data_IF_939552651313
#
_entry.id   IF_939552651313
#
_cell.length_a   1.000
_cell.length_b   1.000
_cell.length_c   1.000
_cell.angle_alpha   90.00
_cell.angle_beta   90.00
_cell.angle_gamma   90.00
#
_symmetry.space_group_name_H-M   'P 1'
#
loop_
_entity.id
_entity.type
_entity.pdbx_description
1 polymer ?
#
# COMPACT_ATOMS: atom_id res chain seq x y z
N UNK A 1 -0.80 27.82 28.55
CA UNK A 1 -0.67 27.21 27.65
C UNK A 1 -0.77 25.98 27.29
N UNK A 2 -1.67 25.35 27.06
CA UNK A 2 -1.99 24.12 27.20
C UNK A 2 -1.93 23.61 25.65
N UNK A 3 -0.90 22.55 25.29
CA UNK A 3 0.06 22.13 23.91
C UNK A 3 -1.06 21.03 23.77
N UNK A 4 -2.20 22.04 22.58
CA UNK A 4 -2.88 20.33 22.33
C UNK A 4 -2.30 19.48 21.16
N UNK A 5 -1.95 18.27 22.00
CA UNK A 5 -0.79 17.39 21.15
C UNK A 5 -1.86 16.71 19.63
N UNK A 6 -0.66 17.04 18.89
CA UNK A 6 -0.40 16.84 17.46
C UNK A 6 -0.80 15.39 17.44
N UNK A 7 -2.16 15.23 17.40
CA UNK A 7 -2.56 14.31 16.65
C UNK A 7 -2.28 13.82 15.38
N UNK A 8 -1.45 13.12 14.70
CA UNK A 8 -0.90 12.73 13.92
C UNK A 8 -2.47 11.45 13.35
N UNK A 9 -3.47 11.91 12.90
CA UNK A 9 -4.43 11.42 12.58
C UNK A 9 -4.66 11.19 10.74
N UNK A 10 -3.55 10.75 9.70
CA UNK A 10 -3.12 10.80 8.64
C UNK A 10 -3.72 9.46 8.28
N UNK A 11 -3.81 9.46 7.19
CA UNK A 11 -3.95 8.09 6.38
C UNK A 11 -2.26 8.18 5.71
N UNK A 12 -2.03 7.18 6.05
CA UNK A 12 -0.51 6.71 5.29
C UNK A 12 -0.40 6.67 3.62
N UNK A 13 0.73 7.85 3.03
CA UNK A 13 0.93 7.53 1.89
C UNK A 13 2.22 6.62 1.76
N UNK A 14 2.50 6.06 0.57
CA UNK A 14 3.63 5.47 0.30
C UNK A 14 4.87 6.88 -0.03
N UNK A 15 5.65 6.87 -0.06
CA UNK A 15 6.80 7.79 -0.59
C UNK A 15 7.36 7.15 -1.60
N UNK A 16 7.16 5.70 -2.04
CA UNK A 16 7.64 5.16 -3.32
C UNK A 16 7.01 5.43 -4.32
N UNK A 17 5.60 4.42 -4.20
CA UNK A 17 4.22 4.20 -5.04
C UNK A 17 3.09 5.11 -5.08
N UNK A 18 3.16 6.36 -3.85
CA UNK A 18 2.33 7.64 -3.64
C UNK A 18 0.82 7.11 -3.24
N UNK A 19 0.41 5.64 -3.59
CA UNK A 19 -0.88 4.89 -2.68
C UNK A 19 -0.84 5.40 -1.32
N UNK A 20 -2.52 5.26 -1.23
CA UNK A 20 -2.77 5.27 0.63
C UNK A 20 -2.47 3.71 1.33
N UNK A 21 -2.29 3.76 2.79
CA UNK A 21 -2.71 2.80 3.40
C UNK A 21 -0.96 1.65 2.87
N UNK A 22 -0.15 1.72 2.43
CA UNK A 22 1.42 1.59 2.01
C UNK A 22 2.43 2.56 2.74
N UNK A 23 3.41 1.48 3.32
CA UNK A 23 4.71 2.36 3.74
C UNK A 23 5.27 2.08 2.80
N UNK A 24 6.42 2.91 2.68
CA UNK A 24 7.60 3.17 1.73
C UNK A 24 8.52 1.55 2.02
N UNK A 25 8.79 1.19 3.26
CA UNK A 25 9.30 0.45 4.17
C UNK A 25 9.15 -1.07 3.91
N UNK A 26 7.86 -1.58 3.15
CA UNK A 26 7.34 -2.47 2.66
C UNK A 26 6.94 -2.54 1.67
N UNK A 27 7.06 -1.57 0.71
CA UNK A 27 6.95 -0.98 -0.65
C UNK A 27 7.27 -1.76 -1.95
N UNK A 28 7.01 -3.29 -2.63
CA UNK A 28 7.28 -3.76 -3.81
C UNK A 28 7.17 -3.21 -4.97
N UNK A 29 6.15 -1.91 -5.16
CA UNK A 29 5.55 -1.21 -6.58
C UNK A 29 6.82 -0.62 -6.78
N UNK A 30 6.99 -0.38 -8.09
CA UNK A 30 7.64 1.01 -9.15
C UNK A 30 7.56 1.97 -8.36
N UNK A 31 8.61 3.26 -8.17
CA UNK A 31 8.49 4.61 -7.86
C UNK A 31 7.66 5.20 -8.48
N UNK A 32 6.67 6.19 -8.31
CA UNK A 32 5.89 6.76 -8.73
C UNK A 32 6.43 8.38 -8.71
N UNK A 33 6.23 9.38 -9.79
CA UNK A 33 6.55 10.69 -9.32
C UNK A 33 5.23 11.57 -9.23
N UNK A 34 5.17 11.99 -7.98
CA UNK A 34 4.32 13.05 -7.79
C UNK A 34 4.01 14.34 -8.67
N UNK A 35 4.95 14.59 -9.38
CA UNK A 35 5.26 15.57 -10.47
C UNK A 35 4.62 15.55 -11.67
N UNK A 36 5.15 14.20 -12.20
CA UNK A 36 5.16 13.50 -13.76
C UNK A 36 3.94 12.78 -14.05
N UNK A 37 3.78 11.64 -12.64
CA UNK A 37 3.02 10.78 -12.65
C UNK A 37 3.99 9.23 -13.23
N UNK A 38 5.15 9.64 -13.58
CA UNK A 38 5.96 8.54 -14.52
C UNK A 38 6.45 7.82 -13.57
N UNK A 39 6.87 6.54 -13.71
CA UNK A 39 7.50 5.44 -13.10
C UNK A 39 8.79 5.69 -12.95
N UNK A 40 8.93 7.18 -11.80
CA UNK A 40 10.50 7.15 -11.36
C UNK A 40 10.57 7.52 -10.20
N UNK A 41 10.89 7.90 -9.04
CA UNK A 41 11.10 8.63 -7.68
C UNK A 41 11.25 10.02 -7.93
N UNK A 42 10.26 11.05 -7.34
CA UNK A 42 10.36 12.86 -7.77
C UNK A 42 11.77 13.32 -7.69
N UNK A 43 12.73 12.76 -7.24
CA UNK A 43 13.81 13.12 -6.86
C UNK A 43 14.94 13.24 -7.81
N UNK A 44 14.27 12.10 -8.88
CA UNK A 44 14.89 12.16 -10.17
C UNK A 44 14.30 12.47 -10.99
N UNK A 45 12.79 13.39 -11.13
CA UNK A 45 12.27 14.10 -12.31
C UNK A 45 12.89 14.81 -12.66
N UNK A 46 12.65 15.22 -13.89
CA UNK A 46 13.00 16.30 -15.08
C UNK A 46 12.31 17.80 -14.89
N UNK A 47 10.87 17.64 -14.07
CA UNK A 47 10.09 18.71 -13.91
C UNK A 47 10.88 19.29 -12.27
N UNK A 48 11.47 20.23 -12.19
CA UNK A 48 12.16 20.87 -11.50
C UNK A 48 11.13 21.97 -10.85
N UNK A 49 10.64 22.99 -12.21
CA UNK A 49 9.94 23.73 -11.46
C UNK A 49 8.50 23.73 -10.69
N UNK A 50 8.45 24.45 -10.14
CA UNK A 50 6.71 24.30 -9.87
C UNK A 50 6.01 24.72 -10.89
N UNK A 51 4.82 23.62 -10.90
CA UNK A 51 3.28 23.26 -11.40
C UNK A 51 2.87 24.23 -10.90
N UNK A 52 1.69 25.39 -11.95
CA UNK A 52 0.73 25.66 -11.14
C UNK A 52 -0.50 25.19 -11.17
N UNK A 53 -0.34 24.17 -11.48
CA UNK A 53 -1.73 23.39 -12.26
C UNK A 53 -1.57 22.01 -11.95
N UNK A 54 -0.97 21.48 -11.03
CA UNK A 54 -0.10 20.06 -11.00
C UNK A 54 -1.50 19.35 -11.17
N UNK A 55 -0.90 17.88 -11.82
CA UNK A 55 -1.70 16.68 -11.70
C UNK A 55 -2.04 15.42 -10.80
N UNK A 56 -3.23 15.01 -10.22
CA UNK A 56 -3.13 14.24 -9.28
C UNK A 56 -3.15 12.50 -9.80
N UNK A 57 -2.47 12.15 -9.64
CA UNK A 57 -2.19 10.58 -10.20
C UNK A 57 -3.05 9.82 -9.13
N UNK A 58 -3.86 10.43 -8.12
CA UNK A 58 -4.44 9.06 -7.89
C UNK A 58 -6.08 9.82 -8.11
N UNK A 59 -6.57 11.36 -7.99
CA UNK A 59 -7.83 10.99 -8.66
C UNK A 59 -7.53 11.76 -10.28
N UNK A 60 -6.68 11.51 -10.64
CA UNK A 60 -6.89 12.06 -12.39
C UNK A 60 -6.92 13.30 -12.54
N UNK A 61 -7.11 14.16 -11.55
CA UNK A 61 -7.57 15.31 -12.07
C UNK A 61 -6.47 16.73 -11.73
N UNK A 62 -6.34 17.81 -12.97
CA UNK A 62 -5.56 18.77 -12.44
C UNK A 62 -6.05 19.84 -11.17
N UNK A 63 -5.51 20.59 -10.66
CA UNK A 63 -5.58 21.84 -9.74
C UNK A 63 -4.88 21.37 -8.11
N UNK A 64 -4.27 19.65 -7.95
CA UNK A 64 -3.80 19.56 -7.00
C UNK A 64 -2.39 18.19 -7.14
N UNK A 65 -1.47 18.49 -6.61
CA UNK A 65 -0.69 16.72 -5.96
C UNK A 65 -1.58 15.91 -5.39
N UNK A 66 -0.88 14.48 -5.63
CA UNK A 66 -1.27 13.66 -5.05
C UNK A 66 -1.62 13.07 -3.40
N UNK A 67 -0.50 13.96 -2.64
CA UNK A 67 -0.49 14.18 -1.55
C UNK A 67 -1.77 14.98 -0.36
N UNK A 68 -2.38 15.71 -1.58
CA UNK A 68 -3.48 16.80 -1.22
C UNK A 68 -4.86 15.93 -0.12
N UNK A 69 -4.83 16.27 0.61
CA UNK A 69 -5.84 15.73 1.87
C UNK A 69 -6.84 15.66 1.43
N UNK A 70 -7.67 16.62 0.84
CA UNK A 70 -9.01 17.22 0.18
C UNK A 70 -8.92 16.83 -0.97
N UNK A 71 -8.51 15.52 -1.94
CA UNK A 71 -8.26 14.83 -2.72
C UNK A 71 -9.95 14.06 -2.94
N UNK A 72 -10.58 14.23 -3.92
CA UNK A 72 -12.07 13.78 -3.77
C UNK A 72 -11.50 12.05 -3.47
N UNK A 73 -10.32 11.45 -3.94
CA UNK A 73 -10.40 10.00 -3.74
C UNK A 73 -9.15 10.00 -2.99
N UNK A 74 -8.95 10.59 -1.56
CA UNK A 74 -8.52 11.04 -0.36
C UNK A 74 -8.92 10.23 0.51
N UNK A 75 -8.37 8.69 0.56
CA UNK A 75 -9.53 7.97 1.75
C UNK A 75 -9.76 8.71 3.21
N UNK A 76 -11.61 8.62 3.76
CA UNK A 76 -11.39 9.34 4.76
C UNK A 76 -11.56 8.16 5.33
N UNK A 77 -11.40 8.41 7.11
CA UNK A 77 -11.42 7.83 8.22
C UNK A 77 -12.70 7.61 8.46
N UNK A 78 -12.81 5.63 8.07
CA UNK A 78 -13.84 5.47 8.74
C UNK A 78 -14.33 5.96 10.25
N UNK A 79 -15.22 6.48 10.41
CA UNK A 79 -16.00 6.83 11.98
C UNK A 79 -15.92 5.01 12.39
N UNK A 80 -15.05 4.46 13.53
CA UNK A 80 -15.61 3.39 14.15
C UNK A 80 -14.57 2.54 13.82
N UNK A 81 -13.43 2.22 12.83
CA UNK A 81 -12.46 1.72 12.41
C UNK A 81 -11.56 2.27 13.00
N UNK A 82 -11.11 1.28 14.09
CA UNK A 82 -9.57 2.19 14.92
C UNK A 82 -8.21 1.28 13.84
N UNK A 83 -8.03 1.75 13.19
CA UNK A 83 -6.66 2.28 12.56
C UNK A 83 -6.24 3.21 13.18
N UNK A 84 -6.40 3.43 14.21
CA UNK A 84 -5.39 3.45 15.38
C UNK A 84 -4.83 2.51 16.19
N UNK A 85 -3.89 1.82 14.83
CA UNK A 85 -2.58 1.98 16.34
C UNK A 85 -2.07 3.26 15.61
N UNK A 86 -2.35 4.39 16.40
CA UNK A 86 -1.37 4.97 16.51
C UNK A 86 0.36 4.46 16.82
N UNK A 87 1.24 4.12 16.45
CA UNK A 87 2.89 3.50 16.67
C UNK A 87 2.41 4.29 18.26
N UNK A 88 2.20 2.99 18.65
CA UNK A 88 2.16 2.92 20.85
C UNK A 88 3.13 3.97 20.91
N UNK A 89 3.13 5.19 21.24
CA UNK A 89 4.48 6.14 22.02
C UNK A 89 4.54 4.65 23.15
N UNK A 90 5.28 4.31 22.86
CA UNK A 90 6.17 3.38 23.49
C UNK A 90 6.80 4.89 24.52
N UNK A 91 6.46 4.89 25.07
CA UNK A 91 6.94 5.93 26.39
C UNK A 91 8.28 6.14 26.21
N UNK A 92 9.03 6.50 25.34
CA UNK A 92 10.26 6.77 25.36
C UNK A 92 10.72 7.38 26.92
N UNK A 93 11.38 5.93 27.43
CA UNK A 93 11.80 5.88 29.20
C UNK A 93 12.28 8.12 28.94
N UNK A 94 12.14 8.49 29.84
CA UNK A 94 12.66 10.11 29.54
C UNK A 94 13.90 9.73 30.77
N UNK A 95 14.41 8.54 30.83
CA UNK A 95 15.73 8.56 30.92
C UNK A 95 16.73 9.01 29.75
N UNK A 96 16.34 9.17 28.42
CA UNK A 96 17.33 9.62 27.27
C UNK A 96 17.39 11.31 27.45
N UNK A 97 16.45 11.97 28.32
CA UNK A 97 16.27 13.67 28.49
C UNK A 97 16.90 13.51 29.43
N UNK A 98 18.24 14.53 29.70
CA UNK A 98 18.48 15.30 30.85
C UNK A 98 17.66 16.12 31.13
N UNK A 99 17.11 16.10 32.51
CA UNK A 99 15.96 17.10 32.99
C UNK A 99 16.95 18.57 33.29
N UNK A 100 16.11 19.67 32.39
CA UNK A 100 17.35 20.95 32.76
C UNK A 100 18.27 21.42 31.53
N UNK A 101 18.04 20.56 30.28
CA UNK A 101 19.21 20.77 29.42
C UNK A 101 17.86 21.32 28.19
N UNK A 102 17.81 22.46 27.84
CA UNK A 102 17.34 22.94 26.25
C UNK A 102 18.35 22.72 25.85
N UNK A 103 17.80 22.67 24.08
CA UNK A 103 18.31 22.68 23.07
C UNK A 103 19.24 23.82 23.19
N UNK A 104 18.84 24.95 23.76
CA UNK A 104 19.55 26.73 23.40
C UNK A 104 20.86 26.47 24.52
N UNK A 105 20.64 25.75 25.28
CA UNK A 105 22.08 25.26 26.63
C UNK A 105 23.30 25.13 25.71
N UNK A 106 22.59 23.82 24.77
CA UNK A 106 23.71 22.79 24.28
C UNK A 106 24.59 23.33 23.02
N UNK A 107 23.64 24.71 22.20
CA UNK A 107 24.33 25.33 21.11
C UNK A 107 24.91 26.68 21.70
N UNK A 108 24.99 27.10 23.40
CA UNK A 108 25.91 27.74 24.23
C UNK A 108 27.02 27.51 24.64
N UNK A 109 27.02 26.02 24.87
CA UNK A 109 28.66 26.10 24.92
C UNK A 109 28.90 25.41 26.63
N UNK A 110 27.55 25.84 27.43
CA UNK A 110 27.51 25.72 28.65
C UNK A 110 26.74 24.14 29.24
N UNK A 111 27.85 23.42 29.32
CA UNK A 111 27.21 22.07 29.81
C UNK A 111 29.40 21.60 30.40
N UNK A 112 29.44 21.33 31.91
CA UNK A 112 30.52 20.47 32.06
C UNK A 112 30.55 19.13 31.32
N UNK A 113 32.19 18.57 30.88
CA UNK A 113 32.24 17.41 30.15
C UNK A 113 32.13 16.50 31.36
N UNK A 114 31.18 15.29 30.39
CA UNK A 114 31.44 13.95 31.43
C UNK A 114 31.29 13.17 30.05
N UNK A 115 32.58 12.37 30.38
CA UNK A 115 32.42 11.11 28.89
C UNK A 115 31.38 10.53 28.74
N UNK A 116 31.25 10.35 26.89
CA UNK A 116 30.50 9.10 26.73
C UNK A 116 31.05 7.58 27.06
N UNK A 117 29.65 7.06 27.67
CA UNK A 117 29.52 5.37 27.64
C UNK A 117 30.13 4.93 26.53
N UNK A 118 31.28 3.95 26.31
CA UNK A 118 31.88 3.36 25.55
C UNK A 118 31.07 2.33 24.47
N UNK A 119 31.12 2.59 23.40
CA UNK A 119 29.70 1.76 22.09
C UNK A 119 29.92 0.03 22.69
N UNK A 120 28.93 -0.30 23.42
CA UNK A 120 28.55 -1.95 23.18
C UNK A 120 28.18 -2.30 22.61
N UNK A 121 28.90 -3.12 21.57
CA UNK A 121 28.50 -4.04 20.01
C UNK A 121 27.67 -4.87 20.45
N UNK A 122 26.20 -4.32 19.59
CA UNK A 122 25.23 -5.11 19.88
C UNK A 122 25.36 -6.35 18.02
N UNK A 123 26.32 -7.54 18.58
CA UNK A 123 26.11 -8.85 18.32
C UNK A 123 25.37 -9.11 17.61
N UNK A 124 24.91 -9.16 16.18
CA UNK A 124 23.75 -10.06 14.97
C UNK A 124 23.81 -10.99 15.62
N UNK A 125 22.63 -12.00 16.37
CA UNK A 125 22.37 -13.04 16.88
C UNK A 125 21.24 -13.25 15.73
N UNK A 126 22.04 -13.91 14.58
CA UNK A 126 20.86 -14.69 13.80
C UNK A 126 20.01 -15.67 14.31
N UNK A 127 19.22 -15.44 14.27
CA UNK A 127 18.01 -17.07 14.39
C UNK A 127 16.85 -16.89 13.52
N UNK A 128 17.31 -17.88 12.70
CA UNK A 128 16.29 -18.13 11.80
C UNK A 128 15.03 -18.66 12.52
N UNK A 129 13.63 -18.11 12.75
CA UNK A 129 13.00 -19.00 12.05
C UNK A 129 11.51 -19.00 12.19
N UNK A 130 10.58 -18.96 10.59
CA UNK A 130 9.38 -19.35 10.86
C UNK A 130 8.79 -18.64 11.14
N UNK A 131 7.54 -17.81 10.02
CA UNK A 131 6.67 -18.02 9.78
C UNK A 131 4.90 -18.57 10.48
N UNK A 132 4.37 -17.22 11.02
CA UNK A 132 2.83 -17.82 10.76
C UNK A 132 2.35 -15.97 11.53
N UNK A 133 1.06 -15.66 11.18
CA UNK A 133 -0.03 -15.97 10.61
C UNK A 133 -0.94 -15.32 10.92
N UNK A 134 -1.91 -14.39 10.43
CA UNK A 134 -3.21 -14.54 9.47
C UNK A 134 -4.07 -14.17 11.20
N UNK A 135 -5.04 -13.28 10.62
CA UNK A 135 -6.70 -13.38 11.60
C UNK A 135 -7.50 -14.01 10.09
N UNK A 136 -7.97 -15.07 10.23
CA UNK A 136 -9.45 -15.21 10.95
C UNK A 136 -9.73 -16.60 11.02
N UNK A 137 -10.72 -17.04 11.68
CA UNK A 137 -11.27 -18.38 11.79
C UNK A 137 -11.25 -19.92 10.42
N UNK A 138 -10.36 -20.54 10.59
CA UNK A 138 -10.77 -21.49 10.20
C UNK A 138 -12.33 -22.19 9.46
N UNK A 139 -12.17 -21.98 8.16
CA UNK A 139 -12.37 -23.61 7.44
C UNK A 139 -11.80 -23.17 5.93
N UNK A 140 -10.92 -24.49 5.85
CA UNK A 140 -10.73 -24.75 4.37
C UNK A 140 -9.13 -23.69 3.84
N UNK A 141 -8.46 -24.71 4.53
CA UNK A 141 -6.81 -24.04 3.39
C UNK A 141 -7.16 -25.22 2.08
N UNK A 142 -7.95 -26.06 2.23
CA UNK A 142 -8.77 -26.75 0.83
C UNK A 142 -9.23 -25.50 -0.30
N UNK A 143 -9.67 -24.71 0.06
CA UNK A 143 -10.65 -24.16 -0.72
C UNK A 143 -10.15 -23.20 -1.58
N UNK A 144 -8.95 -22.38 -1.04
CA UNK A 144 -7.79 -21.57 -2.22
C UNK A 144 -7.44 -22.78 -2.93
N UNK A 145 -7.09 -23.47 -2.52
CA UNK A 145 -6.09 -24.93 -3.69
C UNK A 145 -6.97 -25.70 -4.37
N UNK A 146 -8.19 -25.56 -3.80
CA UNK A 146 -9.26 -26.28 -5.10
C UNK A 146 -9.79 -25.20 -5.74
N UNK A 147 -9.74 -23.73 -5.76
CA UNK A 147 -10.06 -22.91 -6.61
C UNK A 147 -8.93 -22.48 -7.56
N UNK A 148 -7.73 -22.60 -7.25
CA UNK A 148 -6.20 -22.33 -8.05
C UNK A 148 -6.53 -24.00 -9.15
N UNK A 149 -6.39 -24.70 -8.17
CA UNK A 149 -6.73 -26.05 -9.25
C UNK A 149 -8.21 -26.32 -10.24
N UNK A 150 -9.18 -25.31 -10.05
CA UNK A 150 -10.51 -25.16 -10.81
C UNK A 150 -10.32 -23.98 -11.78
N UNK A 151 -9.12 -23.15 -11.54
CA UNK A 151 -8.70 -22.73 -13.16
C UNK A 151 -7.69 -23.01 -13.97
N UNK A 152 -6.73 -23.69 -13.26
CA UNK A 152 -5.70 -24.75 -14.28
C UNK A 152 -6.69 -25.57 -15.01
N UNK A 153 -7.37 -26.44 -14.44
CA UNK A 153 -8.80 -27.33 -15.28
C UNK A 153 -9.44 -26.64 -16.47
N UNK A 154 -9.72 -25.67 -16.38
CA UNK A 154 -10.68 -24.48 -16.90
C UNK A 154 -9.48 -24.04 -18.16
N UNK A 155 -8.59 -23.12 -17.64
CA UNK A 155 -7.50 -23.23 -18.52
C UNK A 155 -6.67 -24.02 -19.23
N UNK A 156 -6.59 -25.25 -18.87
CA UNK A 156 -6.35 -26.66 -19.58
C UNK A 156 -7.60 -26.72 -20.47
N UNK A 157 -8.35 -27.26 -20.56
CA UNK A 157 -9.83 -27.09 -21.23
C UNK A 157 -9.73 -26.25 -22.15
N UNK A 158 -9.77 -24.65 -22.25
CA UNK A 158 -9.55 -23.86 -22.53
C UNK A 158 -9.01 -23.61 -23.83
N UNK A 159 -7.09 -24.29 -23.40
CA UNK A 159 -6.11 -23.98 -24.21
C UNK A 159 -6.23 -25.59 -25.05
N UNK A 160 -7.03 -26.86 -25.07
CA UNK A 160 -7.44 -27.91 -25.49
C UNK A 160 -7.92 -27.36 -26.79
N UNK A 161 -9.25 -27.06 -26.51
CA UNK A 161 -10.25 -26.84 -27.58
C UNK A 161 -10.40 -25.23 -27.82
N UNK A 162 -9.54 -24.69 -28.60
CA UNK A 162 -9.82 -23.37 -29.18
C UNK A 162 -11.49 -22.71 -29.81
N UNK A 163 -12.49 -24.06 -30.15
CA UNK A 163 -13.31 -23.28 -30.17
C UNK A 163 -14.06 -22.95 -29.22
N UNK A 164 -14.18 -23.43 -28.05
CA UNK A 164 -14.15 -22.74 -26.45
C UNK A 164 -13.81 -21.02 -26.22
N UNK A 165 -12.61 -21.03 -26.89
CA UNK A 165 -12.41 -19.13 -26.79
C UNK A 165 -13.55 -18.70 -27.40
N UNK A 166 -13.52 -18.84 -29.11
CA UNK A 166 -14.61 -18.39 -30.20
C UNK A 166 -15.68 -18.08 -28.93
N UNK A 167 -16.46 -18.99 -28.65
CA UNK A 167 -17.91 -18.98 -27.90
C UNK A 167 -17.60 -18.36 -26.60
N UNK A 168 -16.84 -18.21 -25.91
CA UNK A 168 -16.36 -17.20 -24.77
C UNK A 168 -16.47 -15.78 -25.35
N UNK A 169 -15.78 -15.72 -26.22
CA UNK A 169 -15.97 -14.46 -26.79
C UNK A 169 -17.30 -13.75 -27.31
N UNK A 170 -17.84 -14.26 -27.64
CA UNK A 170 -18.98 -14.01 -28.25
C UNK A 170 -20.43 -13.98 -26.86
N UNK A 171 -19.68 -14.78 -26.08
CA UNK A 171 -20.27 -14.30 -24.81
C UNK A 171 -20.03 -13.32 -24.16
N UNK A 172 -18.88 -12.77 -24.41
CA UNK A 172 -18.81 -11.21 -23.78
C UNK A 172 -19.36 -10.05 -24.62
N UNK A 173 -19.61 -10.60 -25.77
CA UNK A 173 -20.48 -9.22 -26.91
C UNK A 173 -21.97 -9.54 -26.53
N UNK A 174 -22.74 -10.19 -25.72
CA UNK A 174 -24.02 -10.50 -26.30
C UNK A 174 -24.42 -9.60 -25.13
N UNK A 175 -25.55 -9.01 -25.31
CA UNK A 175 -26.30 -8.04 -24.30
C UNK A 175 -27.58 -8.39 -23.72
N UNK A 176 -28.35 -9.75 -23.84
CA UNK A 176 -29.34 -10.19 -22.94
C UNK A 176 -28.83 -11.53 -22.83
N UNK A 177 -29.48 -12.19 -21.73
CA UNK A 177 -29.52 -13.42 -21.29
C UNK A 177 -29.66 -14.22 -22.09
N UNK A 178 -30.52 -14.04 -22.72
CA UNK A 178 -31.32 -14.76 -23.82
C UNK A 178 -30.14 -15.35 -25.14
N UNK A 179 -29.47 -13.98 -25.49
CA UNK A 179 -28.53 -14.38 -26.51
C UNK A 179 -27.46 -15.13 -25.60
N UNK A 180 -26.78 -15.33 -24.56
CA UNK A 180 -26.11 -15.90 -23.99
C UNK A 180 -26.58 -17.54 -24.17
N UNK A 181 -27.91 -17.80 -23.69
CA UNK A 181 -28.53 -19.12 -23.64
C UNK A 181 -28.18 -19.64 -24.79
N UNK A 182 -28.61 -18.97 -25.81
CA UNK A 182 -28.57 -19.58 -27.33
C UNK A 182 -27.54 -19.61 -28.17
N UNK A 183 -26.29 -19.08 -27.35
CA UNK A 183 -24.61 -19.25 -28.05
C UNK A 183 -24.89 -20.46 -27.50
N UNK A 184 -25.26 -20.66 -26.08
CA UNK A 184 -24.42 -22.05 -25.34
C UNK A 184 -24.82 -23.42 -25.77
N UNK A 185 -25.87 -22.95 -26.47
CA UNK A 185 -26.90 -23.99 -27.44
C UNK A 185 -26.71 -24.39 -28.19
N UNK A 186 -26.26 -23.39 -29.72
CA UNK A 186 -25.28 -23.83 -30.42
C UNK A 186 -24.12 -23.88 -30.22
N UNK A 187 -23.31 -23.28 -29.09
CA UNK A 187 -21.66 -23.94 -28.93
C UNK A 187 -21.71 -25.59 -28.47
N UNK A 188 -22.71 -26.19 -27.53
CA UNK A 188 -22.88 -28.18 -27.70
C UNK A 188 -23.25 -28.31 -28.77
N UNK A 189 -23.69 -28.33 -29.50
CA UNK A 189 -24.09 -28.38 -30.91
C UNK A 189 -23.38 -28.49 -31.93
N UNK A 190 -22.54 -27.74 -31.92
CA UNK A 190 -21.13 -27.45 -32.88
C UNK A 190 -19.87 -27.91 -32.83
N UNK A 191 -19.66 -28.78 -30.89
CA UNK A 191 -18.39 -29.12 -30.24
C UNK A 191 -18.21 -30.00 -29.55
N UNK A 192 -19.52 -30.71 -29.76
CA UNK A 192 -20.01 -32.05 -29.29
C UNK A 192 -20.41 -33.08 -30.19
#
# INVERSE_FOLDING_TARGET
MKVEGYLVRGITQCFNCNHFYDTAANCHMRPRCLKSGKDHATRNCHIKERQENPFCINCQDFGHSACYTKCPKFPQPKKGTAFSNPIARKKISSKWTKEGISFANVVSGEIPSQTPPETENLTVNEKENSSTGFLTQENNSSDFSQVLELINTISNLVKKNPKILDLLSKFKTANSDEEKTCLLAEGIMNNF
#
